data_IF_635824787339
#
_entry.id   IF_635824787339
#
_cell.length_a   1.000
_cell.length_b   1.000
_cell.length_c   1.000
_cell.angle_alpha   90.00
_cell.angle_beta   90.00
_cell.angle_gamma   90.00
#
_symmetry.space_group_name_H-M   'P 1'
#
loop_
_entity.id
_entity.type
_entity.pdbx_description
1 polymer ?
#
# COMPACT_ATOMS: atom_id res chain seq x y z
N UNK A 1 -19.96 -40.71 13.24
CA UNK A 1 -19.06 -40.32 12.50
C UNK A 1 -19.30 -39.12 11.43
N UNK A 2 -18.85 -38.38 11.65
CA UNK A 2 -18.67 -36.69 11.06
C UNK A 2 -17.88 -36.42 9.95
N UNK A 3 -17.99 -36.14 9.01
CA UNK A 3 -17.10 -36.17 7.97
C UNK A 3 -15.78 -35.20 8.19
N UNK A 4 -14.65 -35.82 8.22
CA UNK A 4 -13.53 -34.76 8.73
C UNK A 4 -12.97 -33.57 8.10
N UNK A 5 -13.84 -33.20 7.23
CA UNK A 5 -13.22 -31.60 6.37
C UNK A 5 -13.13 -30.66 7.45
N UNK A 6 -13.92 -30.34 8.35
CA UNK A 6 -13.87 -29.25 9.50
C UNK A 6 -12.13 -29.38 9.98
N UNK A 7 -11.39 -29.21 9.32
CA UNK A 7 -9.88 -28.70 9.75
C UNK A 7 -9.64 -27.60 8.98
N UNK A 8 -10.16 -26.56 10.27
CA UNK A 8 -10.51 -25.13 9.84
C UNK A 8 -9.00 -24.29 10.31
N UNK A 9 -7.77 -25.33 10.21
CA UNK A 9 -6.53 -24.54 10.22
C UNK A 9 -5.81 -24.26 8.78
N UNK A 10 -6.43 -23.74 7.78
CA UNK A 10 -5.85 -23.25 6.44
C UNK A 10 -6.54 -22.07 6.36
N UNK A 11 -7.53 -20.98 7.00
CA UNK A 11 -7.91 -19.79 7.29
C UNK A 11 -6.82 -18.62 7.63
N UNK A 12 -5.56 -18.97 7.96
CA UNK A 12 -4.75 -18.09 8.20
C UNK A 12 -3.46 -17.62 7.48
N UNK A 13 -3.05 -17.81 6.44
CA UNK A 13 -2.02 -17.31 5.76
C UNK A 13 -2.58 -16.91 4.23
N UNK A 14 -3.22 -16.58 3.98
CA UNK A 14 -3.45 -15.55 2.64
C UNK A 14 -3.50 -14.22 2.59
N UNK A 15 -2.86 -13.38 3.14
CA UNK A 15 -3.08 -11.89 2.40
C UNK A 15 -2.08 -10.92 3.46
N UNK A 16 -0.89 -11.32 3.44
CA UNK A 16 0.44 -10.39 3.59
C UNK A 16 0.62 -10.30 2.19
N UNK A 17 -0.14 -9.09 2.18
CA UNK A 17 0.02 -8.12 1.07
C UNK A 17 1.74 -7.53 1.33
N UNK A 18 2.61 -8.08 0.93
CA UNK A 18 4.32 -7.77 0.68
C UNK A 18 4.30 -6.46 0.47
N UNK A 19 3.59 -5.53 0.87
CA UNK A 19 3.80 -4.10 0.52
C UNK A 19 4.95 -3.72 0.90
N UNK A 20 5.38 -3.07 -0.09
CA UNK A 20 6.83 -2.13 -0.01
C UNK A 20 7.02 -0.25 -0.27
N UNK A 21 7.68 -0.21 0.21
CA UNK A 21 8.02 1.38 0.59
C UNK A 21 8.55 1.79 -1.13
N UNK A 22 7.06 2.55 -2.13
CA UNK A 22 6.88 3.18 -3.25
C UNK A 22 7.93 4.60 -3.32
N UNK A 23 8.42 5.12 -2.29
CA UNK A 23 9.19 6.23 -2.37
C UNK A 23 10.32 6.11 -3.38
N UNK A 24 10.84 6.85 -4.40
CA UNK A 24 11.70 7.24 -5.46
C UNK A 24 13.09 7.11 -4.27
N UNK A 25 13.09 7.75 -3.19
CA UNK A 25 14.55 7.20 -2.47
C UNK A 25 13.94 7.08 -1.08
N UNK A 26 14.30 5.29 -0.37
CA UNK A 26 13.65 5.04 0.53
C UNK A 26 14.67 5.62 1.39
N UNK A 27 14.37 5.88 2.92
CA UNK A 27 14.68 6.62 4.01
C UNK A 27 15.66 5.18 4.57
N UNK A 28 14.72 4.17 4.79
CA UNK A 28 14.73 3.08 5.64
C UNK A 28 15.97 2.10 5.55
N UNK A 29 16.63 2.49 6.93
CA UNK A 29 18.20 1.41 6.47
C UNK A 29 18.09 0.26 6.67
N UNK A 30 16.48 -0.37 7.04
CA UNK A 30 16.09 -1.50 6.91
C UNK A 30 15.06 -2.67 5.70
N UNK A 31 15.91 -0.81 4.46
CA UNK A 31 15.16 -1.08 2.74
C UNK A 31 13.36 -1.36 3.38
N UNK A 32 13.09 -1.59 1.75
CA UNK A 32 11.55 -0.91 1.38
C UNK A 32 10.78 -1.86 1.94
N UNK A 33 10.85 -3.01 2.12
CA UNK A 33 10.12 -4.32 3.32
C UNK A 33 9.77 -3.91 4.44
N UNK A 34 10.50 -3.11 5.33
CA UNK A 34 10.96 -2.90 6.54
C UNK A 34 9.21 -1.98 7.14
N UNK A 35 8.62 -2.81 7.78
CA UNK A 35 7.10 -1.99 8.13
C UNK A 35 7.32 -2.14 9.81
N UNK A 36 7.08 -1.21 10.18
CA UNK A 36 7.12 -1.07 12.01
C UNK A 36 5.69 -0.49 12.71
N UNK A 37 4.68 -1.28 12.97
CA UNK A 37 3.39 -0.87 13.77
C UNK A 37 3.37 0.38 14.50
N UNK A 38 4.26 1.14 14.95
CA UNK A 38 4.52 2.78 15.71
C UNK A 38 5.58 3.25 15.85
N UNK A 39 6.05 3.69 14.70
CA UNK A 39 7.18 4.39 14.52
C UNK A 39 7.14 4.96 13.32
N UNK A 40 8.67 5.79 12.86
CA UNK A 40 9.32 6.27 12.25
C UNK A 40 9.13 5.42 10.43
N UNK A 41 9.51 4.22 10.89
CA UNK A 41 9.01 3.36 9.51
C UNK A 41 7.79 2.81 9.14
N UNK A 42 6.65 3.25 10.27
CA UNK A 42 5.15 2.89 9.74
C UNK A 42 4.95 2.62 8.06
N UNK A 43 4.44 2.00 7.23
CA UNK A 43 4.42 1.95 6.04
C UNK A 43 2.63 2.48 5.88
N UNK A 44 2.33 3.78 5.78
CA UNK A 44 1.47 3.98 5.24
C UNK A 44 0.68 3.30 4.16
N UNK A 45 -0.50 2.83 4.34
CA UNK A 45 -1.36 2.26 2.88
C UNK A 45 -1.93 3.55 2.03
N UNK A 46 -2.20 3.48 0.73
CA UNK A 46 -2.63 4.15 -0.14
C UNK A 46 -4.21 3.95 0.49
N UNK A 47 -4.67 5.56 1.12
CA UNK A 47 -6.76 4.90 1.53
C UNK A 47 -7.46 4.79 0.38
N UNK A 48 -7.12 4.62 -1.03
CA UNK A 48 -7.96 4.51 -2.14
C UNK A 48 -7.81 3.26 -2.55
N UNK A 49 -6.58 2.86 -2.77
CA UNK A 49 -6.22 1.14 -3.10
C UNK A 49 -5.45 0.46 -2.59
N UNK A 50 -5.18 0.35 -1.80
CA UNK A 50 -4.58 0.01 -0.82
C UNK A 50 -3.31 -1.26 -0.81
N UNK A 51 -2.97 -0.75 -2.97
CA UNK A 51 -2.00 -1.82 -3.31
C UNK A 51 -0.49 -1.10 -3.22
N UNK A 52 0.22 0.25 -2.76
CA UNK A 52 0.53 0.41 -2.61
C UNK A 52 1.32 1.12 -1.44
N UNK A 53 1.87 1.51 -0.71
CA UNK A 53 2.50 1.58 0.57
C UNK A 53 3.66 2.20 0.61
N UNK A 54 4.00 3.55 1.60
CA UNK A 54 4.94 4.31 1.64
C UNK A 54 5.25 4.65 3.47
N UNK A 55 6.72 4.40 3.80
CA UNK A 55 7.06 4.75 4.69
C UNK A 55 6.59 6.44 5.42
N UNK A 56 5.82 6.64 6.81
CA UNK A 56 5.91 7.87 6.72
C UNK A 56 7.11 8.91 7.00
N UNK A 57 8.21 8.67 6.74
CA UNK A 57 9.13 9.44 6.87
C UNK A 57 9.70 9.61 5.49
N UNK A 58 9.26 8.73 4.39
CA UNK A 58 9.55 8.64 3.23
C UNK A 58 8.28 9.69 2.42
N UNK A 59 7.20 9.66 2.96
CA UNK A 59 6.00 10.07 2.46
C UNK A 59 6.35 11.62 2.11
N UNK A 60 6.88 12.46 2.43
CA UNK A 60 7.27 13.75 2.41
C UNK A 60 5.90 14.25 3.11
N UNK A 61 5.23 14.06 3.65
CA UNK A 61 3.92 14.41 4.24
C UNK A 61 3.99 15.13 5.48
N UNK A 62 2.95 16.30 5.81
CA UNK A 62 3.37 16.80 7.20
C UNK A 62 3.16 15.88 8.18
N UNK A 63 3.87 16.21 9.38
CA UNK A 63 3.81 15.12 10.49
C UNK A 63 2.40 14.57 10.77
N UNK A 64 1.57 15.59 10.95
CA UNK A 64 0.14 15.54 11.36
C UNK A 64 -0.63 14.72 10.26
N UNK A 65 -0.32 14.31 9.33
CA UNK A 65 -1.20 13.75 7.77
C UNK A 65 -1.17 11.96 8.60
N UNK A 66 -2.81 11.22 8.35
CA UNK A 66 -2.67 10.61 8.92
C UNK A 66 -3.45 9.51 7.98
N UNK A 67 -3.90 10.07 6.99
CA UNK A 67 -3.81 9.20 5.15
C UNK A 67 -2.63 9.82 4.19
N UNK A 68 -2.33 8.68 2.92
CA UNK A 68 -1.63 9.26 2.26
C UNK A 68 -2.33 8.62 0.84
N UNK A 69 -2.34 9.12 -0.05
CA UNK A 69 -2.97 8.71 -1.22
C UNK A 69 -1.31 8.38 -2.30
N UNK A 70 -1.31 7.11 -3.08
CA UNK A 70 -0.43 7.15 -4.17
C UNK A 70 -0.89 8.22 -4.69
N UNK A 71 0.52 8.80 -5.88
CA UNK A 71 0.53 9.50 -7.16
C UNK A 71 -0.47 8.82 -7.98
N UNK A 72 -1.32 7.71 -8.37
CA UNK A 72 -2.40 7.47 -8.83
C UNK A 72 -3.99 7.61 -8.70
N UNK A 73 -4.02 7.75 -7.45
CA UNK A 73 -4.79 8.03 -6.31
C UNK A 73 -4.79 9.67 -6.07
N UNK A 74 -4.11 9.75 -5.76
CA UNK A 74 -4.09 11.41 -5.38
C UNK A 74 -4.39 12.35 -6.87
N UNK A 75 -4.77 13.33 -6.64
CA UNK A 75 -5.62 14.29 -8.11
C UNK A 75 -6.31 14.16 -9.02
N UNK A 76 -7.30 12.56 -8.57
CA UNK A 76 -8.41 12.25 -9.26
C UNK A 76 -9.09 13.39 -8.52
N UNK A 77 -9.54 13.93 -7.85
CA UNK A 77 -10.23 15.31 -7.29
C UNK A 77 -9.98 16.47 -7.97
N UNK A 78 -10.50 17.01 -8.63
CA UNK A 78 -11.13 18.24 -9.46
C UNK A 78 -10.17 19.16 -10.21
N UNK A 79 -10.41 18.90 -11.45
CA UNK A 79 -9.72 19.61 -12.85
C UNK A 79 -10.14 18.95 -13.72
N UNK A 80 -10.90 19.40 -14.86
CA UNK A 80 -10.80 19.21 -16.12
C UNK A 80 -9.97 19.19 -17.24
N UNK A 81 -9.31 18.47 -17.02
CA UNK A 81 -8.39 17.79 -18.58
C UNK A 81 -8.22 16.54 -18.69
N UNK A 82 -8.94 16.53 -20.22
CA UNK A 82 -8.63 15.04 -20.77
C UNK A 82 -7.10 14.81 -20.85
N UNK A 83 -6.55 14.12 -19.92
CA UNK A 83 -5.35 13.42 -20.36
C UNK A 83 -5.57 11.97 -19.97
N UNK A 84 -5.11 11.67 -21.38
CA UNK A 84 -5.45 10.50 -21.88
C UNK A 84 -4.43 9.23 -21.01
N UNK A 85 -3.72 9.33 -20.22
CA UNK A 85 -2.93 9.12 -19.41
C UNK A 85 -3.74 8.01 -18.90
N UNK A 86 -3.97 6.34 -18.93
CA UNK A 86 -4.45 5.82 -17.76
C UNK A 86 -3.65 5.94 -17.32
N UNK A 87 -3.65 5.79 -15.67
CA UNK A 87 -2.80 5.62 -14.76
C UNK A 87 -2.44 4.25 -14.48
N UNK A 88 -1.07 4.36 -15.08
CA UNK A 88 0.10 3.17 -14.86
C UNK A 88 -0.52 2.17 -13.97
N UNK A 89 -1.36 2.14 -12.98
CA UNK A 89 -1.90 1.26 -12.13
C UNK A 89 -3.35 0.20 -12.01
N UNK A 90 -3.62 0.44 -13.65
CA UNK A 90 -4.60 0.00 -13.88
C UNK A 90 -4.62 -1.88 -14.55
N UNK A 91 -2.95 -1.57 -14.83
CA UNK A 91 -2.61 -2.59 -15.86
C UNK A 91 -1.59 -3.82 -15.19
N UNK A 92 -1.60 -3.77 -13.86
CA UNK A 92 -0.97 -5.05 -13.40
C UNK A 92 -1.78 -5.98 -12.39
N UNK A 93 -2.62 -6.47 -13.08
CA UNK A 93 -3.57 -7.82 -12.52
C UNK A 93 -2.54 -8.46 -12.47
N UNK A 94 -2.27 -9.40 -11.39
CA UNK A 94 -1.10 -10.80 -11.21
C UNK A 94 -1.67 -11.91 -12.23
N UNK A 95 -0.54 -11.90 -12.51
CA UNK A 95 -0.38 -13.58 -13.67
C UNK A 95 0.06 -14.25 -12.48
#
# INVERSE_FOLDING_TARGET
>A
RQPSWESDQAFGLVYQRHIRCSASKCLCLGGREQAEEERSWQLLLCSSCAAKGIHRRCSYLRNSATTWECDCCAGLGTGKRQSTHVPLCWGLGAG
#
